data_IF_447934320166
#
_entry.id   IF_447934320166
#
_cell.length_a   1.000
_cell.length_b   1.000
_cell.length_c   1.000
_cell.angle_alpha   90.00
_cell.angle_beta   90.00
_cell.angle_gamma   90.00
#
_symmetry.space_group_name_H-M   'P 1'
#
loop_
_entity.id
_entity.type
_entity.pdbx_description
1 polymer ?
#
# COMPACT_ATOMS: atom_id res chain seq x y z
N UNK A 1 -13.82 -8.84 -69.75
CA UNK A 1 -12.74 -8.30 -70.19
C UNK A 1 -11.94 -7.69 -69.14
N UNK A 2 -10.45 -7.88 -69.12
CA UNK A 2 -9.79 -6.75 -68.57
C UNK A 2 -9.98 -5.73 -67.38
N UNK A 3 -9.29 -5.75 -66.18
CA UNK A 3 -8.04 -5.78 -66.08
C UNK A 3 -7.73 -5.30 -64.71
N UNK A 4 -6.41 -5.74 -64.29
CA UNK A 4 -5.99 -5.11 -63.31
C UNK A 4 -5.20 -3.71 -63.45
N UNK A 5 -5.00 -3.11 -62.31
CA UNK A 5 -3.51 -2.32 -61.71
C UNK A 5 -3.54 -1.93 -60.65
N UNK A 6 -2.72 -1.94 -60.28
CA UNK A 6 -1.72 -2.07 -58.93
C UNK A 6 -0.71 -0.52 -59.79
N UNK A 7 -0.65 0.55 -58.99
CA UNK A 7 1.01 1.26 -58.88
C UNK A 7 1.11 2.18 -57.85
N UNK A 8 2.51 1.90 -57.76
CA UNK A 8 2.64 2.38 -56.19
C UNK A 8 3.51 3.95 -56.68
N UNK A 9 3.82 4.21 -55.38
CA UNK A 9 5.06 5.26 -54.93
C UNK A 9 5.18 6.25 -55.16
N UNK A 10 5.53 7.53 -54.56
CA UNK A 10 6.35 8.38 -54.16
C UNK A 10 6.64 9.15 -53.61
N UNK A 11 8.08 9.22 -52.83
CA UNK A 11 7.97 10.36 -51.71
C UNK A 11 8.21 11.58 -51.81
N UNK A 12 8.26 13.09 -51.00
CA UNK A 12 8.84 14.14 -51.04
C UNK A 12 9.51 14.12 -49.79
N UNK A 13 10.26 14.95 -49.40
CA UNK A 13 11.46 15.29 -48.79
C UNK A 13 10.67 17.19 -48.12
N UNK A 14 10.48 17.27 -46.38
CA UNK A 14 10.41 18.51 -45.92
C UNK A 14 11.61 18.51 -44.73
N UNK A 15 12.79 19.36 -45.04
CA UNK A 15 14.05 19.71 -43.99
C UNK A 15 13.12 20.98 -43.37
N UNK A 16 13.60 21.15 -42.21
CA UNK A 16 14.02 22.38 -41.41
C UNK A 16 13.25 22.81 -40.44
N UNK A 17 14.28 22.60 -38.96
CA UNK A 17 14.92 23.70 -38.57
C UNK A 17 15.13 23.24 -36.93
N UNK A 18 16.39 23.42 -36.93
CA UNK A 18 16.93 23.14 -35.55
C UNK A 18 16.99 23.89 -34.78
N UNK A 19 17.19 24.37 -33.51
CA UNK A 19 17.25 25.15 -32.21
C UNK A 19 18.69 24.80 -31.65
N UNK A 20 19.18 25.72 -31.15
CA UNK A 20 20.59 24.82 -30.44
C UNK A 20 19.97 24.79 -28.73
N UNK A 21 20.20 23.95 -28.93
CA UNK A 21 20.25 22.96 -27.19
C UNK A 21 21.47 23.61 -26.43
N UNK A 22 21.75 25.13 -25.39
CA UNK A 22 22.50 25.52 -24.81
C UNK A 22 22.94 23.93 -23.68
N UNK A 23 23.49 23.60 -23.34
CA UNK A 23 23.97 22.63 -22.56
C UNK A 23 24.85 23.53 -21.30
N UNK A 24 24.43 23.53 -20.09
CA UNK A 24 25.34 24.22 -19.17
C UNK A 24 26.22 22.98 -18.03
N UNK A 25 27.05 23.45 -18.17
CA UNK A 25 27.98 21.90 -17.45
C UNK A 25 27.65 21.86 -16.05
N UNK A 26 26.78 20.74 -15.43
CA UNK A 26 26.64 20.01 -14.24
C UNK A 26 27.70 19.90 -13.71
N UNK A 27 28.48 20.49 -12.99
CA UNK A 27 29.74 19.92 -11.72
C UNK A 27 29.47 19.14 -10.97
N UNK A 28 30.47 17.93 -11.09
CA UNK A 28 29.73 16.63 -10.25
C UNK A 28 30.56 17.46 -8.05
N UNK A 29 29.41 17.08 -7.58
CA UNK A 29 29.97 16.83 -6.34
C UNK A 29 31.01 16.13 -5.97
N UNK A 30 32.18 15.97 -5.01
CA UNK A 30 33.07 15.15 -5.00
C UNK A 30 32.67 14.59 -3.90
N UNK A 31 32.81 13.33 -4.02
CA UNK A 31 32.21 12.11 -2.30
C UNK A 31 33.64 12.36 -1.75
N UNK A 32 34.13 12.63 -0.52
CA UNK A 32 34.75 12.50 0.81
C UNK A 32 34.59 11.18 0.92
N UNK A 33 35.72 10.51 1.09
CA UNK A 33 35.52 9.09 1.68
C UNK A 33 35.50 9.11 3.18
N UNK A 34 34.39 8.08 3.59
CA UNK A 34 33.88 7.91 4.44
C UNK A 34 35.18 7.02 5.28
N UNK A 35 35.48 8.16 7.09
CA UNK A 35 36.20 7.41 7.67
C UNK A 35 35.61 6.13 8.37
N UNK A 36 37.03 5.59 8.49
CA UNK A 36 37.03 4.26 9.19
C UNK A 36 36.18 4.14 10.99
N UNK A 37 35.30 4.47 11.48
CA UNK A 37 34.58 4.44 12.63
C UNK A 37 35.28 2.27 13.55
N UNK A 38 36.37 2.76 13.85
CA UNK A 38 36.40 1.45 14.91
C UNK A 38 35.21 0.89 16.09
N UNK A 39 34.58 0.32 15.94
CA UNK A 39 33.98 -0.75 17.24
C UNK A 39 34.66 -0.75 18.72
N UNK A 40 33.97 -0.08 19.79
CA UNK A 40 34.56 -0.44 20.95
C UNK A 40 34.00 -1.87 21.51
N UNK A 41 35.16 -2.78 22.15
CA UNK A 41 35.12 -4.05 22.83
C UNK A 41 34.38 -3.23 23.77
N UNK A 42 33.24 -4.27 24.49
CA UNK A 42 32.75 -3.86 25.78
C UNK A 42 32.41 -5.53 26.29
N UNK A 43 33.40 -6.30 27.39
CA UNK A 43 33.21 -7.08 28.42
C UNK A 43 33.04 -7.18 29.18
N UNK A 44 32.36 -7.92 29.66
CA UNK A 44 32.18 -8.62 31.61
C UNK A 44 31.10 -8.25 31.87
N UNK A 45 30.24 -9.02 32.15
CA UNK A 45 29.69 -9.63 33.59
C UNK A 45 29.69 -8.84 34.34
N UNK A 46 28.20 -8.56 35.11
CA UNK A 46 28.35 -8.89 36.22
C UNK A 46 26.49 -9.15 36.38
N UNK A 47 26.13 -10.55 37.38
CA UNK A 47 25.16 -11.23 37.78
C UNK A 47 24.85 -9.95 39.07
N UNK A 48 23.89 -10.32 39.94
CA UNK A 48 22.81 -9.68 40.30
C UNK A 48 22.47 -9.16 42.00
N UNK A 49 22.15 -8.02 42.46
CA UNK A 49 21.61 -7.25 43.81
C UNK A 49 20.38 -7.53 43.71
N UNK A 50 19.59 -8.51 44.19
CA UNK A 50 18.14 -8.69 44.45
C UNK A 50 17.96 -7.04 45.85
N UNK A 51 16.90 -6.68 45.25
CA UNK A 51 16.34 -5.52 46.40
C UNK A 51 15.27 -6.18 47.00
N UNK A 52 15.41 -6.42 48.11
CA UNK A 52 14.26 -6.46 48.96
C UNK A 52 12.85 -5.61 48.96
N UNK A 53 11.46 -6.97 48.75
CA UNK A 53 10.26 -6.01 48.92
C UNK A 53 10.06 -5.47 49.91
N UNK A 54 9.48 -4.34 50.10
CA UNK A 54 8.49 -3.93 51.24
C UNK A 54 7.20 -4.74 51.42
N UNK A 55 6.55 -4.52 52.40
CA UNK A 55 5.63 -5.19 53.06
C UNK A 55 4.31 -4.77 52.53
N UNK A 56 3.64 -6.03 52.19
CA UNK A 56 2.09 -5.57 51.57
C UNK A 56 1.25 -5.32 52.76
N UNK A 57 0.42 -3.94 52.53
CA UNK A 57 -0.14 -3.12 53.55
C UNK A 57 -2.20 -3.62 52.19
N UNK A 58 -2.30 -4.46 52.79
CA UNK A 58 -3.74 -5.12 52.50
C UNK A 58 -4.50 -3.48 52.41
N UNK A 59 -5.50 -2.89 51.54
CA UNK A 59 -6.25 -2.07 51.19
C UNK A 59 -7.47 -2.29 52.27
N UNK A 60 -8.49 -2.31 52.81
CA UNK A 60 -9.33 -2.18 53.49
C UNK A 60 -10.44 -1.55 52.44
N UNK A 61 -11.44 -3.01 51.89
CA UNK A 61 -12.25 -3.26 51.16
C UNK A 61 -13.47 -1.85 51.79
N UNK A 62 -13.69 -0.53 51.10
CA UNK A 62 -15.02 -0.14 51.40
C UNK A 62 -16.33 -1.00 50.91
N UNK A 63 -17.05 -0.85 52.18
CA UNK A 63 -18.43 -1.38 52.40
C UNK A 63 -19.09 -0.81 51.62
N UNK A 64 -19.91 -0.75 50.33
CA UNK A 64 -20.29 0.23 49.30
C UNK A 64 -21.74 -0.40 50.33
N UNK A 65 -22.40 0.84 50.58
CA UNK A 65 -23.82 1.13 51.36
C UNK A 65 -24.46 -0.04 50.31
N UNK A 66 -25.38 -0.89 50.77
CA UNK A 66 -26.57 -1.43 50.05
C UNK A 66 -27.84 -0.52 49.27
N UNK A 67 -27.80 0.75 49.32
CA UNK A 67 -28.38 1.64 48.98
C UNK A 67 -28.77 2.30 47.34
N UNK A 68 -27.42 1.81 46.94
CA UNK A 68 -27.14 2.40 45.58
C UNK A 68 -27.86 0.89 44.41
N UNK A 69 -28.25 0.15 45.15
CA UNK A 69 -28.58 -1.26 44.33
C UNK A 69 -30.11 -1.05 43.89
N UNK A 70 -30.93 -0.23 44.54
CA UNK A 70 -32.52 -0.09 44.32
C UNK A 70 -32.88 0.88 43.35
N UNK A 71 -31.78 1.94 42.73
CA UNK A 71 -32.21 2.84 42.00
C UNK A 71 -32.10 2.66 40.68
N UNK A 72 -31.73 1.03 40.08
CA UNK A 72 -31.44 1.17 38.43
C UNK A 72 -32.66 -0.07 37.53
N UNK A 73 -33.99 -0.24 38.79
CA UNK A 73 -34.55 -1.01 38.02
C UNK A 73 -35.72 -0.51 37.36
N UNK A 74 -35.90 1.20 37.15
CA UNK A 74 -36.90 1.36 36.47
C UNK A 74 -36.70 2.69 35.49
N UNK A 75 -35.62 2.41 35.06
CA UNK A 75 -35.43 3.72 34.10
C UNK A 75 -36.07 3.07 32.81
N UNK A 76 -36.97 3.64 32.23
CA UNK A 76 -37.35 2.83 30.57
C UNK A 76 -36.48 2.56 29.70
N UNK A 77 -36.11 1.20 29.28
CA UNK A 77 -35.11 0.50 28.08
C UNK A 77 -35.94 1.71 27.08
N UNK A 78 -34.85 2.80 26.82
CA UNK A 78 -35.11 3.30 25.76
C UNK A 78 -35.19 2.31 24.41
N UNK A 79 -35.63 1.71 23.83
CA UNK A 79 -35.95 0.62 23.08
C UNK A 79 -34.88 1.07 22.18
N UNK A 80 -33.48 0.36 21.41
CA UNK A 80 -32.40 0.59 20.76
C UNK A 80 -33.06 1.13 19.38
N UNK A 81 -33.13 2.76 18.82
CA UNK A 81 -33.56 2.83 17.78
C UNK A 81 -32.90 2.50 16.86
N UNK A 82 -33.95 1.17 16.24
CA UNK A 82 -33.58 0.46 15.16
C UNK A 82 -34.40 1.12 14.23
N UNK A 83 -33.59 2.46 14.14
CA UNK A 83 -33.99 3.34 12.65
C UNK A 83 -33.86 2.07 11.38
N UNK A 84 -34.93 2.86 10.80
CA UNK A 84 -35.18 2.04 9.91
C UNK A 84 -34.60 2.48 8.86
N UNK A 85 -33.07 2.66 8.85
CA UNK A 85 -31.87 2.94 8.07
C UNK A 85 -32.62 2.08 6.52
N UNK A 86 -33.72 2.34 6.12
CA UNK A 86 -33.30 2.05 4.69
C UNK A 86 -32.51 2.52 3.78
N UNK A 87 -31.14 1.71 3.65
CA UNK A 87 -30.06 2.53 3.07
C UNK A 87 -30.14 2.86 2.04
N UNK A 88 -30.82 4.01 1.38
CA UNK A 88 -30.16 3.76 -0.07
C UNK A 88 -28.74 4.67 -0.21
N UNK A 89 -28.29 3.75 -1.00
CA UNK A 89 -26.84 3.80 -1.24
C UNK A 89 -26.84 4.40 -2.59
N UNK A 90 -25.99 5.67 -3.01
CA UNK A 90 -26.49 6.58 -3.68
C UNK A 90 -26.05 5.79 -5.26
N UNK A 91 -27.05 6.15 -6.14
CA UNK A 91 -26.91 5.11 -7.69
C UNK A 91 -25.55 5.31 -8.25
N UNK A 92 -24.90 6.19 -7.45
CA UNK A 92 -23.49 6.42 -8.09
C UNK A 92 -22.42 6.21 -7.35
N UNK A 93 -22.59 5.68 -6.16
CA UNK A 93 -21.73 4.86 -4.91
C UNK A 93 -20.39 4.30 -5.77
N UNK A 94 -18.93 4.99 -5.22
CA UNK A 94 -17.90 4.19 -6.02
C UNK A 94 -17.90 4.38 -7.58
N UNK A 95 -18.54 5.00 -8.57
CA UNK A 95 -18.24 5.26 -9.75
C UNK A 95 -17.41 6.32 -9.68
N UNK A 96 -16.80 6.59 -10.92
CA UNK A 96 -16.05 7.83 -11.11
C UNK A 96 -16.26 9.13 -10.71
N UNK A 97 -15.84 9.97 -9.78
CA UNK A 97 -15.99 11.11 -10.12
C UNK A 97 -17.87 11.35 -9.13
N UNK A 98 -18.17 9.70 -8.67
CA UNK A 98 -19.54 9.56 -7.75
C UNK A 98 -19.17 9.66 -6.13
N UNK A 99 -20.49 9.64 -6.04
CA UNK A 99 -20.71 9.57 -3.99
C UNK A 99 -19.27 8.33 -3.56
N UNK A 100 -19.04 9.22 -2.50
CA UNK A 100 -17.32 8.23 -1.88
C UNK A 100 -17.93 7.85 -0.41
N UNK A 101 -17.71 7.02 0.57
CA UNK A 101 -17.95 6.53 1.39
C UNK A 101 -18.29 7.79 2.95
N UNK A 102 -18.96 7.85 3.21
CA UNK A 102 -19.63 9.12 4.25
C UNK A 102 -18.59 9.17 4.87
N UNK A 103 -17.73 8.40 5.69
CA UNK A 103 -16.70 8.80 6.16
C UNK A 103 -15.07 8.78 5.99
N UNK A 104 -15.12 9.44 5.12
CA UNK A 104 -13.65 8.85 4.22
C UNK A 104 -12.79 9.45 4.99
N UNK A 105 -12.91 10.97 5.79
CA UNK A 105 -11.88 11.36 6.46
C UNK A 105 -11.31 11.13 7.61
N UNK A 106 -12.18 10.24 8.29
CA UNK A 106 -11.97 9.19 9.97
C UNK A 106 -11.61 8.01 9.69
N UNK A 107 -11.72 7.31 8.77
CA UNK A 107 -11.83 5.60 8.61
C UNK A 107 -10.86 5.29 9.01
N UNK A 108 -9.31 5.80 8.23
CA UNK A 108 -8.03 5.71 8.78
C UNK A 108 -7.47 5.81 10.39
N UNK A 109 -8.34 7.03 10.99
CA UNK A 109 -8.31 7.26 12.54
C UNK A 109 -8.56 6.29 13.56
N UNK A 110 -10.09 5.57 12.41
CA UNK A 110 -10.45 4.61 12.93
C UNK A 110 -9.69 2.92 12.81
N UNK A 111 -9.34 3.07 11.98
CA UNK A 111 -8.16 1.99 12.04
C UNK A 111 -6.88 1.99 13.05
N UNK A 112 -6.28 2.70 13.01
CA UNK A 112 -5.27 3.62 13.98
C UNK A 112 -5.77 2.85 15.76
N UNK A 113 -7.04 3.64 15.72
CA UNK A 113 -7.58 3.63 17.24
C UNK A 113 -8.22 1.58 17.43
N UNK A 114 -8.75 1.12 16.04
CA UNK A 114 -8.70 -0.83 16.35
C UNK A 114 -7.31 -1.25 16.54
N UNK A 115 -6.50 -1.23 15.92
CA UNK A 115 -5.00 -1.38 16.20
C UNK A 115 -4.05 -0.47 17.71
N UNK A 116 -4.94 -0.13 18.21
CA UNK A 116 -4.70 0.42 19.88
C UNK A 116 -3.64 1.54 19.47
N UNK A 117 -3.40 2.34 18.32
CA UNK A 117 -2.88 3.49 17.88
C UNK A 117 -3.16 4.72 17.83
N UNK A 118 -2.61 5.42 18.12
CA UNK A 118 -3.09 7.04 19.04
C UNK A 118 -2.58 8.26 17.64
N UNK A 119 -1.59 7.61 16.38
CA UNK A 119 -1.06 7.97 15.66
C UNK A 119 -1.17 7.15 14.39
N UNK A 120 -1.21 7.88 13.24
CA UNK A 120 -0.97 6.98 11.74
C UNK A 120 0.47 6.48 11.72
N UNK A 121 0.40 5.32 11.12
CA UNK A 121 1.95 4.53 10.94
C UNK A 121 2.77 5.74 10.20
N UNK A 122 4.42 5.33 10.49
CA UNK A 122 5.23 6.17 10.09
C UNK A 122 5.54 5.44 8.33
N UNK A 123 4.96 4.44 8.26
CA UNK A 123 4.92 3.65 6.80
C UNK A 123 3.97 2.94 6.86
N UNK A 124 3.72 2.98 5.69
CA UNK A 124 2.35 1.51 5.04
C UNK A 124 2.27 1.20 3.83
N UNK A 125 2.89 0.01 3.30
CA UNK A 125 3.20 -0.61 2.23
C UNK A 125 1.79 -1.58 1.81
N UNK A 126 1.38 -0.77 1.21
CA UNK A 126 0.02 -1.66 0.25
C UNK A 126 -0.09 -2.64 -1.09
N UNK A 127 -0.37 -3.75 -0.86
CA UNK A 127 -0.61 -4.52 -1.95
C UNK A 127 -1.74 -4.34 -2.78
N UNK A 128 -2.20 -4.08 -3.29
CA UNK A 128 -3.47 -4.12 -4.31
C UNK A 128 -3.83 -5.07 -5.04
N UNK A 129 -4.54 -5.96 -5.13
CA UNK A 129 -4.61 -7.74 -5.58
C UNK A 129 -4.49 -7.05 -6.68
N UNK A 130 -4.42 -8.53 -7.47
CA UNK A 130 -5.14 -8.05 -8.62
C UNK A 130 -6.21 -8.24 -9.40
N UNK A 131 -6.84 -7.97 -10.33
CA UNK A 131 -7.81 -7.75 -11.07
C UNK A 131 -8.06 -8.94 -12.03
N UNK A 132 -9.23 -9.84 -11.77
CA UNK A 132 -9.58 -10.57 -12.57
C UNK A 132 -9.85 -10.11 -13.94
N UNK A 133 -9.62 -10.29 -15.27
CA UNK A 133 -10.14 -10.35 -16.53
C UNK A 133 -10.75 -10.98 -17.15
N UNK A 134 -10.34 -12.49 -17.16
CA UNK A 134 -11.02 -13.33 -16.97
C UNK A 134 -11.38 -14.30 -15.85
N UNK A 135 -13.09 -14.41 -15.82
CA UNK A 135 -13.36 -15.30 -14.47
C UNK A 135 -12.89 -16.68 -14.90
N UNK A 136 -12.50 -17.73 -14.48
CA UNK A 136 -12.77 -19.30 -14.61
C UNK A 136 -13.47 -19.99 -13.77
N UNK A 137 -13.80 -20.90 -13.57
CA UNK A 137 -14.58 -21.46 -13.11
C UNK A 137 -14.56 -21.55 -11.55
N UNK A 138 -15.03 -22.19 -10.68
CA UNK A 138 -14.94 -21.88 -9.07
C UNK A 138 -14.68 -20.73 -8.69
N UNK A 139 -15.09 -19.44 -9.42
CA UNK A 139 -14.93 -18.10 -8.52
C UNK A 139 -13.21 -17.39 -8.59
N UNK A 140 -12.27 -18.51 -9.05
CA UNK A 140 -11.13 -18.00 -9.61
C UNK A 140 -10.92 -16.94 -10.80
N UNK A 141 -9.91 -16.00 -10.84
CA UNK A 141 -9.64 -15.54 -12.13
C UNK A 141 -8.25 -14.88 -12.66
N UNK A 142 -7.82 -14.59 -13.61
CA UNK A 142 -6.81 -14.18 -14.30
C UNK A 142 -6.78 -12.82 -14.77
N UNK A 143 -5.98 -12.10 -14.42
CA UNK A 143 -5.54 -10.69 -14.60
C UNK A 143 -4.45 -10.00 -16.09
N UNK A 144 -4.58 -9.19 -16.41
CA UNK A 144 -3.89 -8.44 -17.20
C UNK A 144 -2.27 -8.01 -16.43
N UNK A 145 -2.42 -8.11 -15.23
CA UNK A 145 -1.51 -8.00 -14.46
C UNK A 145 -1.73 -9.11 -12.90
N UNK A 146 -1.53 -10.09 -13.16
CA UNK A 146 -1.15 -11.41 -12.55
C UNK A 146 -0.68 -10.85 -10.59
N UNK A 147 0.09 -10.01 -10.78
CA UNK A 147 1.08 -10.18 -9.84
C UNK A 147 0.24 -8.75 -8.83
N UNK A 148 -0.50 -8.07 -9.02
CA UNK A 148 -0.87 -6.88 -8.52
C UNK A 148 -0.57 -5.64 -8.57
N UNK A 149 -0.67 -4.49 -7.79
CA UNK A 149 -0.02 -3.75 -7.84
C UNK A 149 0.77 -3.21 -5.95
N UNK A 150 1.11 -1.84 -6.25
CA UNK A 150 2.66 -1.30 -5.15
C UNK A 150 2.44 -0.06 -4.93
N UNK A 151 2.07 0.22 -3.49
CA UNK A 151 1.63 1.80 -2.85
C UNK A 151 2.60 1.95 -1.80
N UNK A 152 3.08 2.92 -1.96
CA UNK A 152 3.37 3.36 -0.27
C UNK A 152 2.68 4.18 0.23
N UNK A 153 1.72 4.44 1.36
CA UNK A 153 1.98 5.73 2.23
C UNK A 153 3.10 5.94 3.43
N UNK A 154 3.24 7.40 4.01
CA UNK A 154 4.22 7.33 4.81
C UNK A 154 3.38 8.86 5.56
N UNK A 155 4.45 8.91 6.87
CA UNK A 155 4.10 10.01 7.77
C UNK A 155 5.46 10.71 7.96
N UNK A 156 5.31 11.89 7.39
CA UNK A 156 6.50 12.77 7.01
C UNK A 156 6.80 13.24 8.49
N UNK A 157 7.58 13.63 9.26
CA UNK A 157 8.18 14.10 10.89
C UNK A 157 7.64 15.29 11.18
N UNK A 158 6.94 15.95 10.39
CA UNK A 158 5.53 16.91 10.82
C UNK A 158 4.45 16.76 10.76
N UNK A 159 4.44 15.63 10.41
CA UNK A 159 2.53 14.77 10.93
C UNK A 159 1.98 15.04 9.43
N UNK A 160 2.45 15.55 8.41
CA UNK A 160 2.05 15.04 6.66
C UNK A 160 2.11 13.98 6.03
N UNK A 161 1.03 13.55 5.66
CA UNK A 161 1.20 12.08 5.23
C UNK A 161 0.69 12.07 4.06
N UNK A 162 1.62 11.37 3.46
CA UNK A 162 1.48 11.04 1.75
C UNK A 162 1.47 9.74 1.19
N UNK A 163 0.64 9.51 0.13
CA UNK A 163 0.44 8.45 -0.71
C UNK A 163 1.68 8.54 -2.20
N UNK A 164 2.41 7.85 -2.26
CA UNK A 164 3.28 7.55 -3.50
C UNK A 164 2.97 6.16 -4.26
N UNK A 165 2.22 6.94 -5.58
CA UNK A 165 1.94 6.03 -6.39
C UNK A 165 2.43 6.02 -7.83
N UNK A 166 2.69 4.66 -8.12
CA UNK A 166 3.27 4.52 -9.73
C UNK A 166 2.39 4.36 -10.70
N UNK A 167 2.50 5.57 -11.60
CA UNK A 167 1.65 5.35 -12.77
C UNK A 167 2.23 4.42 -13.98
N UNK A 168 1.80 3.61 -14.52
CA UNK A 168 1.61 3.32 -16.08
C UNK A 168 0.98 3.42 -17.40
N UNK A 169 -0.10 4.21 -16.72
CA UNK A 169 -0.46 5.02 -17.25
C UNK A 169 -0.31 6.29 -18.99
N UNK A 170 -0.39 6.11 -19.87
CA UNK A 170 0.28 6.95 -21.05
C UNK A 170 -0.17 8.23 -20.61
N UNK A 171 0.56 9.47 -20.96
CA UNK A 171 0.17 10.60 -20.57
C UNK A 171 0.16 11.00 -19.23
N UNK A 172 0.23 9.87 -18.18
CA UNK A 172 0.41 10.28 -16.90
C UNK A 172 1.73 10.62 -15.90
N UNK A 173 1.75 11.22 -15.15
CA UNK A 173 3.27 11.14 -14.51
C UNK A 173 3.78 10.05 -13.59
N UNK A 174 4.74 9.39 -13.98
CA UNK A 174 5.15 8.75 -13.84
C UNK A 174 4.80 8.28 -11.99
N UNK A 175 5.23 9.45 -10.89
CA UNK A 175 5.60 9.42 -9.53
C UNK A 175 4.08 10.46 -9.71
N UNK A 176 3.17 10.04 -8.25
CA UNK A 176 2.04 10.54 -8.16
C UNK A 176 2.02 10.58 -6.82
N UNK A 177 1.82 11.76 -5.93
CA UNK A 177 1.79 11.78 -4.54
C UNK A 177 0.06 12.80 -3.71
N UNK A 178 -0.68 11.78 -3.63
CA UNK A 178 -2.09 12.01 -3.03
C UNK A 178 -2.28 11.85 -1.63
N UNK A 179 -3.44 12.47 -1.07
CA UNK A 179 -3.50 12.28 0.44
C UNK A 179 -4.07 10.79 0.50
N UNK A 180 -3.74 9.79 1.75
CA UNK A 180 -4.12 8.57 2.04
C UNK A 180 -5.46 8.70 1.83
N UNK A 181 -6.67 9.15 2.10
CA UNK A 181 -7.89 9.10 2.19
C UNK A 181 -8.37 8.96 0.47
N UNK A 182 -7.72 9.91 -0.17
CA UNK A 182 -8.48 10.11 -1.77
C UNK A 182 -7.70 8.88 -2.62
N UNK A 183 -6.53 8.23 -1.96
CA UNK A 183 -6.23 7.32 -2.80
C UNK A 183 -6.87 6.16 -2.52
N UNK A 184 -7.17 5.92 -0.99
CA UNK A 184 -8.30 4.57 -0.76
C UNK A 184 -9.36 4.40 -1.29
N UNK A 185 -9.97 6.04 -1.07
CA UNK A 185 -11.65 6.06 -1.26
C UNK A 185 -12.18 7.32 -1.57
N UNK A 186 -11.21 7.85 -2.50
CA UNK A 186 -11.29 8.95 -3.65
C UNK A 186 -11.83 8.26 -4.82
N UNK A 187 -12.86 9.02 -5.12
CA UNK A 187 -13.45 8.35 -6.53
C UNK A 187 -13.17 9.73 -7.62
N UNK A 188 -12.66 10.94 -7.38
CA UNK A 188 -12.16 12.41 -7.96
C UNK A 188 -10.89 11.72 -8.67
N UNK A 189 -9.85 10.90 -8.22
CA UNK A 189 -8.68 11.23 -8.29
C UNK A 189 -8.23 9.63 -9.10
N UNK A 190 -9.45 8.41 -9.67
CA UNK A 190 -9.16 7.57 -10.50
C UNK A 190 -8.57 8.01 -12.04
N UNK A 191 -8.59 9.14 -12.57
CA UNK A 191 -7.86 9.41 -13.63
C UNK A 191 -6.65 10.26 -13.27
N UNK A 192 -6.56 10.61 -12.15
CA UNK A 192 -5.62 11.33 -11.94
C UNK A 192 -3.74 11.13 -10.76
N UNK A 193 -3.80 9.85 -10.52
CA UNK A 193 -3.17 9.46 -9.61
C UNK A 193 -3.72 7.82 -8.63
N UNK A 194 -4.87 7.62 -9.09
CA UNK A 194 -5.36 6.04 -8.50
C UNK A 194 -5.40 5.78 -9.36
N UNK A 195 -5.00 5.53 -10.56
CA UNK A 195 -6.16 4.37 -11.26
C UNK A 195 -6.49 2.89 -11.21
N UNK A 196 -6.39 2.26 -9.96
CA UNK A 196 -6.49 1.14 -9.78
C UNK A 196 -7.69 1.36 -8.56
N UNK A 197 -8.95 2.61 -8.69
CA UNK A 197 -9.90 3.03 -8.10
C UNK A 197 -10.14 2.71 -6.59
N UNK A 198 -9.08 2.23 -6.03
CA UNK A 198 -8.90 2.40 -4.53
C UNK A 198 -9.98 1.25 -3.77
N UNK A 199 -10.57 0.99 -2.76
CA UNK A 199 -11.12 -0.10 -2.67
C UNK A 199 -12.32 -0.57 -3.05
N UNK A 200 -13.12 0.27 -3.81
CA UNK A 200 -14.10 0.61 -4.74
C UNK A 200 -14.28 -0.83 -5.69
N UNK A 201 -13.11 -0.48 -6.42
CA UNK A 201 -12.88 -1.82 -7.46
C UNK A 201 -11.59 -2.97 -7.15
N UNK A 202 -11.41 -2.78 -6.25
CA UNK A 202 -10.30 -3.87 -5.32
C UNK A 202 -9.68 -4.10 -4.13
N UNK A 203 -9.55 -5.07 -3.69
CA UNK A 203 -9.49 -5.69 -2.31
C UNK A 203 -7.98 -5.18 -2.08
N UNK A 204 -7.27 -4.60 -0.61
CA UNK A 204 -6.08 -4.30 -0.59
C UNK A 204 -5.45 -4.65 0.48
N UNK A 205 -4.16 -5.19 0.69
CA UNK A 205 -3.82 -5.56 2.11
C UNK A 205 -2.39 -4.75 2.11
N UNK A 206 -2.21 -4.33 3.65
CA UNK A 206 -0.89 -3.49 3.43
C UNK A 206 -0.29 -4.04 5.06
N UNK A 207 0.65 -3.67 4.91
CA UNK A 207 2.02 -3.59 6.32
C UNK A 207 2.11 -2.30 6.86
N UNK A 208 2.41 -2.22 8.03
CA UNK A 208 2.16 -0.94 8.32
C UNK A 208 3.27 -0.99 9.39
N UNK A 209 4.02 0.05 9.07
CA UNK A 209 5.36 0.35 10.37
C UNK A 209 5.22 0.97 11.13
N UNK A 210 5.00 0.98 12.50
CA UNK A 210 4.33 2.14 13.46
C UNK A 210 5.55 2.92 13.17
N UNK A 211 6.87 2.92 14.09
CA UNK A 211 7.49 3.72 13.88
C UNK A 211 8.92 3.50 13.15
N UNK A 212 9.40 4.51 12.64
CA UNK A 212 10.52 3.95 11.48
C UNK A 212 11.41 5.51 12.42
N UNK A 213 13.29 5.63 12.09
CA UNK A 213 13.15 6.83 12.12
C UNK A 213 13.41 8.00 11.09
N UNK A 214 13.45 8.85 11.09
CA UNK A 214 12.89 10.09 10.54
C UNK A 214 13.74 10.59 9.43
N UNK A 215 14.93 10.01 9.42
CA UNK A 215 15.79 10.00 8.62
C UNK A 215 15.54 9.18 7.15
N UNK A 216 14.90 8.10 7.80
CA UNK A 216 14.24 6.80 6.97
C UNK A 216 13.02 7.28 5.89
N UNK A 217 12.18 8.18 6.57
CA UNK A 217 11.52 9.06 6.01
C UNK A 217 11.81 10.14 5.29
N UNK A 218 12.45 11.04 5.05
CA UNK A 218 13.27 12.02 4.32
C UNK A 218 13.92 11.57 3.47
N UNK A 219 14.47 10.14 3.75
CA UNK A 219 15.19 9.35 2.42
C UNK A 219 14.17 9.21 1.64
N UNK A 220 13.59 8.52 1.54
CA UNK A 220 11.83 7.83 1.07
C UNK A 220 11.64 8.97 0.39
N UNK A 221 10.99 9.94 1.04
CA UNK A 221 10.35 10.98 -0.04
C UNK A 221 11.24 11.72 -1.05
N UNK A 222 12.98 12.03 -0.78
CA UNK A 222 13.89 12.49 -0.88
C UNK A 222 13.56 11.58 -2.75
N UNK A 223 13.50 10.63 -2.12
CA UNK A 223 13.88 9.05 -3.67
C UNK A 223 12.50 9.75 -4.63
N UNK A 224 11.39 9.99 -4.18
CA UNK A 224 10.13 10.02 -5.10
C UNK A 224 10.48 11.04 -5.55
N UNK A 225 10.88 11.50 -4.73
CA UNK A 225 10.77 13.44 -5.64
C UNK A 225 11.99 13.56 -6.82
N UNK A 226 12.39 13.07 -6.21
CA UNK A 226 14.09 12.93 -7.21
C UNK A 226 13.53 12.20 -8.56
N UNK A 227 12.72 10.48 -7.88
CA UNK A 227 11.90 9.99 -9.14
C UNK A 227 10.98 10.84 -9.95
N UNK A 228 10.22 10.98 -9.40
CA UNK A 228 9.41 12.51 -10.38
C UNK A 228 10.27 13.16 -11.35
N UNK A 229 11.13 14.24 -10.88
CA UNK A 229 11.98 15.27 -12.03
C UNK A 229 12.52 14.18 -12.60
N UNK A 230 13.22 13.15 -12.37
CA UNK A 230 14.12 12.46 -13.58
C UNK A 230 12.99 11.35 -14.04
N UNK A 231 11.87 11.26 -13.94
CA UNK A 231 10.58 10.61 -15.34
C UNK A 231 10.55 11.95 -16.00
N UNK A 232 10.11 13.33 -15.49
CA UNK A 232 9.58 14.43 -16.30
C UNK A 232 10.88 14.24 -16.90
N UNK A 233 12.00 14.39 -17.12
CA UNK A 233 13.29 14.56 -17.89
C UNK A 233 13.39 13.53 -19.04
N UNK A 234 12.68 12.79 -18.53
CA UNK A 234 12.69 11.41 -19.71
C UNK A 234 13.52 10.46 -19.55
N UNK A 235 14.26 10.56 -18.09
CA UNK A 235 15.23 9.59 -17.78
C UNK A 235 14.46 8.63 -16.65
N UNK A 236 13.40 8.53 -16.20
CA UNK A 236 12.64 7.42 -15.90
C UNK A 236 11.62 7.01 -16.71
N UNK A 237 11.28 5.55 -16.39
CA UNK A 237 9.70 5.24 -17.41
C UNK A 237 9.07 4.08 -17.12
N UNK A 238 7.63 4.10 -17.19
CA UNK A 238 6.79 2.98 -16.82
C UNK A 238 7.06 1.28 -17.94
N UNK A 239 7.90 0.78 -17.61
CA UNK A 239 7.46 -1.10 -17.70
C UNK A 239 7.05 -1.71 -17.10
N UNK A 240 6.01 -2.58 -17.61
CA UNK A 240 5.67 -3.70 -16.88
C UNK A 240 6.32 -4.97 -16.58
N UNK A 241 6.57 -5.62 -17.69
CA UNK A 241 7.58 -6.48 -17.87
C UNK A 241 9.20 -6.81 -18.44
N UNK A 242 8.94 -5.68 -19.35
CA UNK A 242 10.62 -5.89 -20.01
C UNK A 242 11.81 -5.31 -19.72
N UNK A 243 11.41 -4.19 -18.32
CA UNK A 243 11.96 -3.22 -17.74
C UNK A 243 13.58 -3.60 -17.35
N UNK A 244 13.40 -5.14 -17.03
CA UNK A 244 15.04 -5.98 -15.99
C UNK A 244 16.10 -5.73 -17.38
N UNK A 245 15.63 -6.45 -18.91
CA UNK A 245 16.14 -6.52 -19.69
C UNK A 245 16.55 -5.17 -20.57
N UNK A 246 15.62 -4.12 -20.78
CA UNK A 246 16.31 -3.29 -21.10
C UNK A 246 17.35 -2.27 -20.47
N UNK A 247 16.88 -2.32 -19.22
CA UNK A 247 17.94 -1.87 -18.29
C UNK A 247 19.32 -2.29 -18.33
N UNK A 248 19.54 -3.66 -18.40
CA UNK A 248 20.66 -4.74 -18.92
C UNK A 248 20.98 -4.20 -20.08
N UNK A 249 20.60 -4.10 -21.31
CA UNK A 249 20.71 -3.91 -22.10
C UNK A 249 21.42 -2.73 -22.23
N UNK A 250 20.87 -1.31 -21.87
CA UNK A 250 21.59 -0.35 -21.65
C UNK A 250 22.49 0.02 -21.85
N UNK A 251 23.08 -1.20 -20.51
CA UNK A 251 24.08 -0.69 -19.43
C UNK A 251 25.30 -1.48 -20.27
N UNK A 252 24.79 -2.83 -20.97
CA UNK A 252 25.95 -3.23 -21.85
C UNK A 252 26.43 -3.00 -22.90
N UNK A 253 25.80 -1.88 -23.74
CA UNK A 253 25.46 -1.27 -25.28
C UNK A 253 25.93 0.62 -24.43
N UNK A 254 25.90 0.80 -23.24
CA UNK A 254 25.92 1.95 -22.57
C UNK A 254 25.25 3.19 -23.76
N UNK A 255 24.00 2.77 -23.94
CA UNK A 255 22.89 3.26 -24.40
C UNK A 255 22.54 4.42 -23.69
N UNK A 256 21.96 5.37 -23.50
CA UNK A 256 21.40 7.20 -22.56
C UNK A 256 19.87 6.92 -22.95
N UNK A 257 19.78 5.51 -22.81
CA UNK A 257 18.38 4.80 -22.69
C UNK A 257 17.05 5.82 -21.03
N UNK A 258 16.20 6.13 -20.66
CA UNK A 258 15.84 6.20 -19.69
C UNK A 258 15.26 4.64 -19.11
N UNK A 259 15.57 4.63 -17.51
CA UNK A 259 15.79 3.38 -16.52
C UNK A 259 14.52 2.94 -17.04
N UNK A 260 13.92 1.36 -16.84
CA UNK A 260 12.89 1.68 -16.78
C UNK A 260 12.67 0.42 -15.72
N UNK A 261 11.28 0.68 -14.87
CA UNK A 261 11.11 -0.41 -13.91
C UNK A 261 9.16 -0.23 -13.99
N UNK A 262 8.92 -1.20 -13.71
CA UNK A 262 6.92 -1.07 -12.95
C UNK A 262 6.92 -0.93 -11.52
N UNK A 263 5.49 -0.66 -11.19
CA UNK A 263 5.26 -0.03 -10.09
C UNK A 263 6.02 -0.45 -8.68
N UNK A 264 5.86 -1.93 -8.80
CA UNK A 264 6.90 -2.36 -7.53
C UNK A 264 8.58 -2.78 -7.50
N UNK A 265 8.76 -2.46 -8.87
CA UNK A 265 10.51 -2.05 -8.63
C UNK A 265 10.73 -0.43 -8.46
N UNK A 266 9.73 0.35 -9.12
CA UNK A 266 9.98 1.87 -8.49
C UNK A 266 9.85 1.91 -6.89
N UNK A 267 8.41 1.63 -6.50
CA UNK A 267 8.38 1.38 -4.87
C UNK A 267 9.55 1.00 -4.13
N UNK A 268 9.88 -0.36 -4.95
CA UNK A 268 11.15 -1.49 -4.06
C UNK A 268 12.38 -0.08 -3.75
N UNK A 269 12.61 0.11 -5.05
CA UNK A 269 13.76 0.94 -4.97
C UNK A 269 13.68 2.07 -3.92
N UNK A 270 13.03 2.81 -3.63
CA UNK A 270 12.43 3.47 -2.64
C UNK A 270 12.97 3.40 -1.07
N UNK A 271 11.75 2.23 -1.13
CA UNK A 271 11.99 1.50 0.40
C UNK A 271 13.78 1.16 0.69
N UNK A 272 14.53 0.85 -0.75
CA UNK A 272 15.69 0.16 -0.39
C UNK A 272 17.08 1.29 0.06
N UNK A 273 16.65 2.73 -0.98
CA UNK A 273 17.30 3.93 -0.95
C UNK A 273 16.99 4.58 0.56
N UNK A 274 16.03 4.03 1.24
CA UNK A 274 15.66 4.57 3.01
C UNK A 274 15.95 3.57 3.68
N UNK A 275 16.48 2.56 3.49
CA UNK A 275 17.52 1.60 4.00
C UNK A 275 16.24 0.98 5.02
N UNK A 276 14.69 0.67 4.71
CA UNK A 276 14.08 -0.11 5.38
C UNK A 276 13.51 -1.58 4.65
N UNK A 277 14.16 -1.51 3.41
CA UNK A 277 14.05 -2.85 2.16
C UNK A 277 15.31 -2.99 1.85
N UNK A 278 15.85 -4.67 1.75
CA UNK A 278 17.26 -4.79 1.92
C UNK A 278 17.60 -4.86 0.35
N UNK A 279 17.31 -4.91 -0.49
CA UNK A 279 16.79 -5.17 -2.12
C UNK A 279 15.47 -5.04 -3.19
N UNK A 280 15.36 -4.14 -3.50
CA UNK A 280 14.86 -3.84 -4.67
C UNK A 280 14.00 -5.11 -5.46
N UNK A 281 12.52 -5.03 -5.45
CA UNK A 281 12.05 -6.54 -6.45
C UNK A 281 11.03 -5.16 -7.19
N UNK A 282 10.40 -6.15 -8.37
CA UNK A 282 9.71 -6.31 -8.94
C UNK A 282 8.37 -6.69 -8.95
N UNK A 283 8.45 -7.60 -7.60
CA UNK A 283 7.43 -8.18 -6.95
C UNK A 283 6.37 -8.00 -5.86
N UNK A 284 5.53 -7.07 -6.21
CA UNK A 284 4.60 -6.32 -5.36
C UNK A 284 4.60 -7.17 -3.95
N UNK A 285 3.64 -8.52 -4.19
CA UNK A 285 3.38 -9.01 -3.09
C UNK A 285 5.07 -9.96 -2.39
N UNK A 286 5.91 -9.74 -3.03
CA UNK A 286 7.22 -10.15 -2.33
C UNK A 286 7.61 -8.86 -1.24
N UNK A 287 7.67 -7.73 -1.69
CA UNK A 287 7.88 -6.80 -0.94
C UNK A 287 6.97 -6.58 0.30
N UNK A 288 5.73 -7.05 0.47
CA UNK A 288 4.78 -7.10 1.58
C UNK A 288 5.38 -8.31 2.10
N UNK A 289 5.67 -9.39 1.74
CA UNK A 289 5.96 -10.45 2.51
C UNK A 289 7.41 -10.14 3.65
N UNK A 290 8.41 -9.58 2.98
CA UNK A 290 9.83 -9.22 3.21
C UNK A 290 9.69 -8.25 4.04
N UNK A 291 8.57 -6.95 3.81
CA UNK A 291 8.54 -6.25 5.21
C UNK A 291 8.04 -6.57 6.39
N UNK A 292 6.92 -7.70 6.00
CA UNK A 292 6.23 -8.29 7.42
C UNK A 292 6.94 -9.22 7.93
N UNK A 293 7.99 -9.73 7.21
CA UNK A 293 8.86 -11.48 8.13
C UNK A 293 9.80 -10.28 8.78
N UNK A 294 10.67 -9.16 7.96
CA UNK A 294 11.63 -8.23 8.61
C UNK A 294 11.19 -7.76 9.79
N UNK A 295 9.99 -6.56 10.03
CA UNK A 295 9.68 -6.01 11.19
C UNK A 295 8.82 -7.13 12.11
N UNK A 296 8.67 -8.07 12.02
CA UNK A 296 7.78 -8.86 12.83
C UNK A 296 8.54 -9.80 13.52
N UNK A 297 9.82 -10.07 13.00
CA UNK A 297 11.00 -11.10 13.98
C UNK A 297 11.58 -9.99 14.55
N UNK A 298 11.82 -8.40 14.57
CA UNK A 298 12.39 -7.28 15.36
C UNK A 298 11.51 -7.26 16.41
N UNK A 299 10.09 -6.14 16.08
CA UNK A 299 8.96 -5.97 17.40
C UNK A 299 7.65 -6.57 16.31
N UNK A 300 7.27 -7.79 16.90
CA UNK A 300 5.74 -7.59 16.41
C UNK A 300 4.92 -6.95 16.92
N UNK A 301 4.73 -5.77 17.76
CA UNK A 301 4.58 -4.72 18.74
C UNK A 301 5.10 -3.53 17.48
N UNK A 302 5.08 -3.57 16.58
CA UNK A 302 5.71 -2.86 15.54
C UNK A 302 5.15 -2.87 13.97
N UNK A 303 5.12 -3.41 14.20
CA UNK A 303 4.18 -3.89 12.42
C UNK A 303 2.66 -4.51 13.07
N UNK A 304 2.06 -3.95 11.71
CA UNK A 304 0.50 -4.76 11.72
C UNK A 304 -0.07 -4.78 10.02
N UNK A 305 -0.70 -5.66 9.76
CA UNK A 305 -1.89 -6.37 8.89
C UNK A 305 -2.95 -5.38 8.69
N UNK A 306 -3.39 -4.62 7.86
CA UNK A 306 -4.73 -4.21 7.59
C UNK A 306 -5.08 -4.65 6.17
N UNK A 307 -6.44 -5.53 6.17
CA UNK A 307 -6.93 -5.83 5.64
C UNK A 307 -8.27 -4.88 4.45
N UNK A 308 -8.13 -4.17 3.53
CA UNK A 308 -8.89 -3.59 2.87
C UNK A 308 -10.47 -4.22 2.19
N UNK A 309 -11.22 -4.53 2.69
CA UNK A 309 -12.44 -5.23 1.83
C UNK A 309 -12.77 -4.17 0.63
N UNK A 310 -12.73 -4.76 -1.00
CA UNK A 310 -13.44 -4.09 -1.59
C UNK A 310 -14.60 -4.25 -0.72
N UNK A 311 -15.57 -3.04 -1.60
CA UNK A 311 -16.80 -2.70 -1.61
C UNK A 311 -17.80 -3.40 -2.53
N UNK A 312 -18.33 -4.43 -1.91
CA UNK A 312 -19.47 -5.49 -3.08
C UNK A 312 -20.39 -4.53 -3.70
N UNK A 313 -20.96 -3.67 -3.48
CA UNK A 313 -21.68 -3.07 -3.58
C UNK A 313 -21.96 -1.27 -4.67
N UNK A 314 -20.60 -1.47 -4.80
CA UNK A 314 -20.14 -0.06 -5.15
C UNK A 314 -20.61 -0.99 -6.77
N UNK A 315 -20.10 0.93 -7.55
CA UNK A 315 -20.68 0.74 -8.97
C UNK A 315 -18.63 0.54 -9.16
N UNK A 316 -18.80 -0.63 -10.02
CA UNK A 316 -17.38 -0.72 -10.31
C UNK A 316 -16.38 -0.38 -11.74
N UNK A 317 -15.93 0.46 -11.95
CA UNK A 317 -15.26 1.22 -12.71
C UNK A 317 -14.61 0.50 -13.98
N UNK A 318 -14.09 -0.99 -13.58
CA UNK A 318 -13.64 -1.94 -14.37
C UNK A 318 -13.50 -3.46 -13.65
N UNK A 319 -13.14 -4.07 -14.21
CA UNK A 319 -12.90 -5.74 -13.76
C UNK A 319 -13.92 -6.48 -13.89
N UNK A 320 -13.92 -7.62 -13.30
CA UNK A 320 -15.10 -8.53 -13.20
C UNK A 320 -15.00 -9.18 -11.56
N UNK A 321 -15.86 -9.04 -10.55
CA UNK A 321 -15.82 -9.88 -9.25
C UNK A 321 -15.35 -11.07 -9.30
N UNK A 322 -14.13 -11.48 -8.87
CA UNK A 322 -13.72 -12.80 -8.42
C UNK A 322 -11.98 -12.11 -8.04
N UNK A 323 -12.22 -13.68 -6.54
CA UNK A 323 -10.99 -13.47 -5.68
C UNK A 323 -9.61 -13.55 -6.84
N UNK A 324 -9.07 -13.13 -6.34
CA UNK A 324 -7.30 -13.21 -7.08
C UNK A 324 -6.36 -13.26 -5.88
N UNK A 325 -5.53 -14.35 -5.97
CA UNK A 325 -4.60 -15.06 -5.24
C UNK A 325 -2.76 -14.48 -6.10
N UNK A 326 -2.74 -13.13 -5.85
CA UNK A 326 -1.25 -12.57 -6.67
C UNK A 326 -0.17 -13.79 -6.17
N UNK A 327 0.92 -14.42 -7.02
CA UNK A 327 1.88 -14.96 -6.67
C UNK A 327 2.71 -13.93 -5.78
N UNK A 328 3.80 -14.61 -4.78
CA UNK A 328 4.84 -13.89 -4.27
C UNK A 328 6.14 -13.34 -5.45
N UNK A 329 6.16 -14.53 -5.91
CA UNK A 329 7.08 -14.53 -6.99
C UNK A 329 7.45 -15.76 -7.83
N UNK A 330 7.66 -15.65 -9.59
CA UNK A 330 7.48 -16.73 -9.55
C UNK A 330 8.43 -18.21 -9.52
N UNK A 331 9.50 -18.29 -8.82
CA UNK A 331 10.35 -18.92 -8.33
C UNK A 331 10.25 -19.09 -7.00
N UNK A 332 9.00 -18.73 -6.25
CA UNK A 332 9.41 -18.72 -4.84
C UNK A 332 7.72 -19.47 -4.44
N UNK A 333 7.69 -20.46 -4.46
CA UNK A 333 6.34 -21.88 -4.53
C UNK A 333 6.53 -21.40 -2.91
N UNK A 334 6.66 -22.06 -2.23
CA UNK A 334 6.56 -22.29 -0.88
C UNK A 334 6.23 -21.16 0.03
N UNK A 335 6.60 -19.95 -0.71
CA UNK A 335 6.12 -18.40 0.36
C UNK A 335 4.86 -18.29 -0.35
N UNK A 336 4.82 -18.43 -1.75
CA UNK A 336 3.29 -18.45 -2.21
C UNK A 336 2.27 -19.53 -1.27
N UNK A 337 2.49 -20.37 -1.44
CA UNK A 337 1.98 -21.17 -0.62
C UNK A 337 1.23 -20.57 0.69
N UNK A 338 2.31 -20.45 1.65
CA UNK A 338 2.45 -19.67 2.98
C UNK A 338 1.78 -18.32 3.37
N UNK A 339 1.73 -17.97 2.09
CA UNK A 339 1.39 -16.54 2.03
C UNK A 339 -0.17 -16.18 0.96
N UNK A 340 -0.51 -17.25 0.93
CA UNK A 340 -1.76 -17.37 -0.60
C UNK A 340 -3.36 -16.47 -0.04
N UNK A 341 -3.47 -16.74 0.75
CA UNK A 341 -4.54 -15.88 1.61
C UNK A 341 -3.54 -14.48 2.12
N UNK A 342 -3.08 -13.83 2.66
CA UNK A 342 -2.75 -12.88 3.13
C UNK A 342 -3.73 -11.82 4.18
N UNK A 343 -4.78 -11.95 3.84
CA UNK A 343 -5.79 -11.54 5.20
C UNK A 343 -5.74 -12.80 6.18
N UNK A 344 -5.48 -13.85 6.35
CA UNK A 344 -5.23 -14.35 7.52
C UNK A 344 -4.01 -13.76 8.49
N UNK A 345 -3.67 -13.24 8.21
CA UNK A 345 -1.98 -11.94 9.31
C UNK A 345 -3.09 -10.87 9.43
N UNK A 346 -4.00 -10.78 9.12
CA UNK A 346 -4.67 -9.32 9.39
C UNK A 346 -4.63 -9.08 10.81
N UNK A 347 -4.14 -7.85 11.20
CA UNK A 347 -4.36 -7.42 12.77
C UNK A 347 -5.82 -6.55 12.50
N UNK A 348 -6.16 -6.44 11.28
CA UNK A 348 -7.18 -5.15 11.85
C UNK A 348 -8.60 -5.43 10.12
N UNK A 349 -9.50 -5.32 9.88
CA UNK A 349 -10.16 -5.56 8.53
C UNK A 349 -10.96 -4.01 8.17
N UNK A 350 -11.12 -3.41 7.59
CA UNK A 350 -12.18 -2.46 7.33
C UNK A 350 -12.66 -3.15 6.19
N UNK A 351 -14.20 -2.80 6.05
CA UNK A 351 -14.85 -3.13 4.86
C UNK A 351 -16.49 -2.04 5.41
N UNK A 352 -16.80 -2.13 4.33
CA UNK A 352 -18.56 -1.65 3.87
C UNK A 352 -19.68 -2.25 4.06
N UNK A 353 -20.23 -2.65 5.10
CA UNK A 353 -21.03 -3.30 4.90
C UNK A 353 -22.40 -3.25 3.96
N UNK A 354 -22.68 -3.93 3.21
CA UNK A 354 -23.90 -4.22 2.19
C UNK A 354 -24.96 -3.15 2.70
N UNK A 355 -25.20 -2.56 1.47
CA UNK A 355 -26.53 -1.10 1.88
C UNK A 355 -26.18 0.01 2.88
N UNK A 356 -24.34 0.07 3.26
CA UNK A 356 -23.76 1.31 3.49
C UNK A 356 -23.04 2.14 3.02
N UNK A 357 -23.09 2.98 3.26
CA UNK A 357 -21.74 3.80 2.19
C UNK A 357 -20.87 4.38 3.57
N UNK A 358 -20.81 3.78 4.77
CA UNK A 358 -20.19 4.02 5.93
C UNK A 358 -18.98 2.52 6.11
N UNK A 359 -17.83 2.87 6.07
CA UNK A 359 -16.52 1.83 6.47
C UNK A 359 -16.26 1.59 8.03
N UNK A 360 -16.24 0.66 8.37
CA UNK A 360 -15.93 0.02 9.57
C UNK A 360 -14.54 -0.36 9.39
N UNK A 361 -13.68 -0.17 10.52
CA UNK A 361 -12.41 -0.80 10.88
C UNK A 361 -12.56 -1.22 12.39
N UNK A 362 -12.13 -2.51 12.60
CA UNK A 362 -12.00 -3.95 13.54
C UNK A 362 -11.23 -4.56 13.11
N UNK A 363 -10.78 -5.09 14.74
CA UNK A 363 -10.05 -6.33 14.93
C UNK A 363 -10.82 -7.62 14.80
N UNK A 364 -10.15 -8.13 13.72
CA UNK A 364 -11.35 -9.15 13.21
C UNK A 364 -11.55 -10.27 14.59
N UNK A 365 -13.05 -10.76 14.66
CA UNK A 365 -13.59 -10.91 15.29
C UNK A 365 -13.21 -13.00 15.11
N UNK A 366 -12.97 -13.35 16.32
CA UNK A 366 -12.55 -14.76 16.05
C UNK A 366 -13.25 -15.50 14.94
N UNK A 367 -12.26 -15.94 14.01
CA UNK A 367 -12.92 -16.63 12.74
C UNK A 367 -13.57 -17.46 12.84
N UNK A 368 -15.16 -17.78 13.02
CA UNK A 368 -15.86 -18.86 12.98
C UNK A 368 -15.04 -19.79 12.23
N UNK A 369 -14.68 -20.73 12.51
CA UNK A 369 -13.55 -21.15 11.79
C UNK A 369 -13.92 -21.79 10.63
N UNK A 370 -13.37 -21.20 9.67
CA UNK A 370 -13.63 -21.79 8.36
C UNK A 370 -12.76 -23.24 8.64
N UNK A 371 -13.33 -24.09 8.28
CA UNK A 371 -13.23 -25.60 8.13
C UNK A 371 -11.53 -25.62 7.87
N UNK A 372 -10.79 -26.02 8.62
CA UNK A 372 -9.45 -26.49 8.03
C UNK A 372 -9.30 -27.69 7.25
N UNK A 373 -8.54 -27.09 6.07
CA UNK A 373 -9.30 -28.25 5.10
C UNK A 373 -8.15 -29.22 5.56
N UNK A 374 -8.76 -30.48 5.72
CA UNK A 374 -8.20 -31.71 6.89
C UNK A 374 -6.41 -32.08 6.06
N UNK A 375 -6.17 -32.40 7.05
CA UNK A 375 -4.62 -33.00 7.16
C UNK A 375 -4.94 -34.37 6.26
#
# INVERSE_FOLDING_TARGET
>A
MASLSATAAAALLGTGLSAPVVRAPLAAPGLAPAGLMSAPRLSALASPILPTAPPVVAPAAPLASLETLTGQLLAPQAAPAQVLDRFFTAADFGAKNGTEISNKDTVLGEVDRSLGRKAPPALEYIFVKPLATLRLDRGSGTGTNPYGHAVVRYTMPDGTQKVMNIVGAKGRQLVNFLKPEDYLYGTGVFDSGSEQGGVYNRGMVSVRIEELPAEQLLALDRYYTELAARAQAGEAAFKLLIGRVLNLAARALRLSWPEFGNCALWTSKGLAAAGILDKPTPWPKHILVDLLEKYRAQDPGNVHVVSYHRIAHAVQTYGKPAETHGLVAPLHLLKTIKYWDLERFADAKVEVPEGSMTARAGVPGPSRGAPVPGT
#
